data_IF_651174877972
#
_entry.id   IF_651174877972
#
_cell.length_a   1.000
_cell.length_b   1.000
_cell.length_c   1.000
_cell.angle_alpha   90.00
_cell.angle_beta   90.00
_cell.angle_gamma   90.00
#
_symmetry.space_group_name_H-M   'P 1'
#
loop_
_entity.id
_entity.type
_entity.pdbx_description
1 polymer ?
#
# COMPACT_ATOMS: atom_id res chain seq x y z
N UNK A 1 -24.63 -67.16 13.76
CA UNK A 1 -24.46 -65.31 12.81
C UNK A 1 -25.56 -64.51 13.78
N UNK A 2 -24.23 -63.82 14.11
CA UNK A 2 -23.97 -62.27 15.11
C UNK A 2 -25.95 -61.62 15.29
N UNK A 3 -25.73 -60.85 15.95
CA UNK A 3 -26.62 -59.92 16.58
C UNK A 3 -27.46 -58.58 15.78
N UNK A 4 -28.61 -57.99 16.02
CA UNK A 4 -28.78 -56.95 16.60
C UNK A 4 -29.91 -56.58 16.56
N UNK A 5 -30.76 -56.35 17.44
CA UNK A 5 -31.31 -55.25 18.26
C UNK A 5 -31.22 -53.75 17.50
N UNK A 6 -33.16 -53.59 17.42
CA UNK A 6 -33.58 -52.14 16.67
C UNK A 6 -33.87 -51.34 17.95
N UNK A 7 -33.73 -50.48 17.80
CA UNK A 7 -34.14 -49.64 18.80
C UNK A 7 -35.61 -48.75 18.52
N UNK A 8 -36.24 -48.26 19.42
CA UNK A 8 -37.45 -47.20 19.13
C UNK A 8 -36.68 -45.98 19.35
N UNK A 9 -37.36 -45.20 17.97
CA UNK A 9 -37.65 -43.90 17.91
C UNK A 9 -37.58 -43.15 19.67
N UNK A 10 -37.06 -42.03 19.82
CA UNK A 10 -37.73 -41.07 19.24
C UNK A 10 -36.33 -39.79 19.40
N UNK A 11 -36.70 -38.20 19.15
CA UNK A 11 -35.71 -37.17 19.18
C UNK A 11 -35.01 -37.13 18.03
N UNK A 12 -34.92 -36.10 17.47
CA UNK A 12 -35.20 -34.80 17.88
C UNK A 12 -36.11 -33.66 16.88
N UNK A 13 -35.87 -32.44 16.98
CA UNK A 13 -36.09 -31.18 16.25
C UNK A 13 -35.45 -30.44 15.58
N UNK A 14 -35.55 -30.11 14.06
CA UNK A 14 -34.65 -29.66 13.10
C UNK A 14 -34.17 -28.47 13.65
N UNK A 15 -32.85 -28.27 13.49
CA UNK A 15 -32.01 -27.37 13.37
C UNK A 15 -31.07 -26.71 12.65
N UNK A 16 -31.06 -25.80 11.59
CA UNK A 16 -30.13 -25.13 10.55
C UNK A 16 -31.08 -23.49 10.85
N UNK A 17 -30.08 -22.63 11.68
CA UNK A 17 -28.73 -22.04 11.40
C UNK A 17 -28.86 -21.19 10.50
N UNK A 18 -29.59 -19.22 10.70
CA UNK A 18 -28.77 -18.41 10.46
C UNK A 18 -27.66 -18.43 10.86
N UNK A 19 -26.72 -17.68 9.86
CA UNK A 19 -25.11 -17.30 10.87
C UNK A 19 -25.56 -15.89 11.22
N UNK A 20 -25.84 -15.08 12.08
CA UNK A 20 -25.40 -14.03 12.79
C UNK A 20 -23.83 -13.76 12.54
N UNK A 21 -24.31 -12.36 11.67
CA UNK A 21 -23.17 -11.47 11.37
C UNK A 21 -22.47 -11.04 12.97
N UNK A 22 -21.34 -12.18 13.43
CA UNK A 22 -20.83 -11.40 14.87
C UNK A 22 -20.18 -10.07 14.78
N UNK A 23 -20.64 -9.20 14.73
CA UNK A 23 -20.48 -7.70 15.72
C UNK A 23 -20.14 -8.22 17.32
N UNK A 24 -19.23 -8.63 17.48
CA UNK A 24 -18.94 -8.87 19.11
C UNK A 24 -19.13 -7.63 19.96
N UNK A 25 -20.42 -6.89 20.45
CA UNK A 25 -20.72 -6.71 21.61
C UNK A 25 -20.92 -7.20 22.94
N UNK A 26 -19.42 -7.32 23.33
CA UNK A 26 -19.38 -7.84 24.99
C UNK A 26 -20.14 -6.78 25.62
N UNK A 27 -21.08 -6.70 26.21
CA UNK A 27 -21.82 -5.74 27.26
C UNK A 27 -21.32 -6.55 28.41
N UNK A 28 -20.60 -6.28 29.33
CA UNK A 28 -20.60 -6.36 30.52
C UNK A 28 -20.69 -4.92 31.23
N UNK A 29 -21.37 -4.84 32.51
CA UNK A 29 -21.39 -3.77 33.28
C UNK A 29 -19.93 -3.51 34.19
N UNK A 30 -20.07 -2.25 34.36
CA UNK A 30 -18.85 -2.24 35.36
C UNK A 30 -17.79 -0.71 35.32
N UNK A 31 -18.69 0.61 35.80
CA UNK A 31 -17.79 1.76 35.57
C UNK A 31 -17.76 2.31 34.48
N UNK A 32 -18.63 3.45 34.56
CA UNK A 32 -18.26 4.94 33.70
C UNK A 32 -16.44 4.90 32.88
N UNK A 33 -16.48 3.97 31.78
CA UNK A 33 -15.39 4.22 30.71
C UNK A 33 -15.85 4.92 30.00
N UNK A 34 -15.61 6.32 29.15
CA UNK A 34 -15.91 6.95 28.07
C UNK A 34 -15.32 5.77 27.30
N UNK A 35 -15.79 5.04 26.33
CA UNK A 35 -15.09 4.06 25.33
C UNK A 35 -14.84 5.41 24.51
N UNK A 36 -14.19 5.60 24.52
CA UNK A 36 -12.97 6.26 23.29
C UNK A 36 -13.16 5.70 21.91
N UNK A 37 -14.34 5.44 20.98
CA UNK A 37 -13.92 4.62 19.76
C UNK A 37 -13.16 6.09 19.33
N UNK A 38 -11.85 5.45 18.91
CA UNK A 38 -11.19 6.08 17.84
C UNK A 38 -11.42 5.25 16.93
N UNK A 39 -12.42 6.43 15.79
CA UNK A 39 -13.12 6.42 14.85
C UNK A 39 -11.73 6.53 13.75
N UNK A 40 -11.23 5.75 13.58
CA UNK A 40 -10.12 5.97 12.42
C UNK A 40 -10.78 6.17 11.08
N UNK A 41 -10.25 7.45 10.78
CA UNK A 41 -10.74 8.19 9.45
C UNK A 41 -10.30 7.22 8.48
N UNK A 42 -11.33 6.17 7.68
CA UNK A 42 -10.59 5.61 6.36
C UNK A 42 -9.81 6.42 5.56
N UNK A 43 -9.37 5.73 4.73
CA UNK A 43 -8.51 6.56 3.83
C UNK A 43 -9.38 6.89 2.47
N UNK A 44 -9.21 8.26 2.12
CA UNK A 44 -10.09 8.60 1.32
C UNK A 44 -10.61 7.92 -0.01
N UNK A 45 -11.58 7.64 -0.91
CA UNK A 45 -11.79 6.74 -1.62
C UNK A 45 -10.75 7.22 -3.00
N UNK A 46 -10.16 6.16 -4.10
CA UNK A 46 -9.69 6.47 -4.95
C UNK A 46 -10.80 7.45 -6.18
N UNK A 47 -9.55 8.38 -6.59
CA UNK A 47 -10.72 9.24 -7.72
C UNK A 47 -11.41 10.20 -6.65
N UNK A 48 -11.58 10.62 -5.51
CA UNK A 48 -12.09 11.00 -4.91
C UNK A 48 -11.45 12.45 -4.71
N UNK A 49 -12.42 13.86 -4.33
CA UNK A 49 -11.37 15.29 -3.80
C UNK A 49 -10.64 14.72 -3.03
N UNK A 50 -9.63 15.05 -3.05
CA UNK A 50 -8.04 14.72 -2.02
C UNK A 50 -7.64 13.80 -1.73
N UNK A 51 -8.02 12.87 -2.86
CA UNK A 51 -7.19 11.48 -3.17
C UNK A 51 -6.14 11.50 -4.00
N UNK A 52 -5.17 11.39 -3.97
CA UNK A 52 -3.88 11.20 -4.81
C UNK A 52 -4.23 10.22 -5.47
N UNK A 53 -4.40 10.70 -7.27
CA UNK A 53 -4.50 9.68 -8.30
C UNK A 53 -3.33 10.12 -9.32
N UNK A 54 -2.34 8.41 -9.54
CA UNK A 54 -1.49 8.54 -10.25
C UNK A 54 -2.28 8.25 -11.94
N UNK A 55 -1.70 9.24 -12.91
CA UNK A 55 -2.05 8.73 -13.98
C UNK A 55 -0.75 8.59 -15.12
N UNK A 56 0.57 8.51 -14.22
CA UNK A 56 2.28 7.91 -15.14
C UNK A 56 2.61 9.80 -15.19
N UNK A 57 2.31 10.53 -14.52
CA UNK A 57 2.67 11.85 -14.46
C UNK A 57 3.44 11.88 -12.93
N UNK A 58 5.14 12.53 -12.51
CA UNK A 58 5.10 12.55 -11.30
C UNK A 58 5.25 11.84 -10.50
N UNK A 59 5.38 10.42 -10.64
CA UNK A 59 5.59 9.27 -10.27
C UNK A 59 6.24 9.26 -8.63
N UNK A 60 7.53 10.09 -8.34
CA UNK A 60 7.94 10.14 -6.99
C UNK A 60 6.87 11.03 -6.46
N UNK A 61 6.52 12.15 -6.59
CA UNK A 61 5.64 13.26 -5.82
C UNK A 61 4.36 12.68 -5.62
N UNK A 62 3.89 11.39 -6.35
CA UNK A 62 2.41 10.72 -6.14
C UNK A 62 2.74 9.46 -5.03
N UNK A 63 3.98 8.94 -5.08
CA UNK A 63 4.51 7.86 -4.40
C UNK A 63 4.41 8.65 -3.27
N UNK A 64 4.96 9.33 -2.91
CA UNK A 64 5.32 10.13 -1.36
C UNK A 64 3.79 11.10 -0.86
N UNK A 65 3.26 11.37 -1.55
CA UNK A 65 2.27 12.05 -0.97
C UNK A 65 1.09 10.59 -0.68
N UNK A 66 1.27 9.68 -1.40
CA UNK A 66 0.82 8.51 -1.12
C UNK A 66 0.73 7.53 0.62
N UNK A 67 2.37 7.56 0.32
CA UNK A 67 2.76 7.28 1.71
C UNK A 67 2.14 7.60 2.62
N UNK A 68 2.32 9.46 2.25
CA UNK A 68 2.05 10.03 3.83
C UNK A 68 0.30 10.14 4.25
N UNK A 69 -0.33 9.81 3.38
CA UNK A 69 -1.73 9.58 3.14
C UNK A 69 -2.11 8.26 4.24
N UNK A 70 -1.22 7.32 3.59
CA UNK A 70 -1.26 5.74 4.56
C UNK A 70 -1.05 6.22 5.75
N UNK A 71 0.27 6.80 5.94
CA UNK A 71 0.65 7.10 7.44
C UNK A 71 -0.50 7.77 8.14
N UNK A 72 -1.38 9.14 7.35
CA UNK A 72 -2.08 9.60 8.58
C UNK A 72 -3.05 8.61 8.84
N UNK A 73 -3.41 7.62 8.13
CA UNK A 73 -4.95 6.99 7.81
C UNK A 73 -4.36 5.67 9.01
N UNK A 74 -2.28 5.57 9.66
CA UNK A 74 -2.66 4.09 9.72
C UNK A 74 -2.55 2.69 9.56
N UNK A 75 -2.19 3.11 7.90
CA UNK A 75 -1.64 2.11 7.50
C UNK A 75 -0.30 1.91 6.81
N UNK A 76 0.11 0.68 7.77
CA UNK A 76 1.76 1.21 8.17
C UNK A 76 2.22 -0.31 7.52
N UNK A 77 1.68 -1.29 7.44
CA UNK A 77 1.84 -2.62 6.42
C UNK A 77 2.47 -2.46 5.05
N UNK A 78 3.35 -2.89 5.03
CA UNK A 78 4.36 -2.76 3.34
C UNK A 78 2.94 -3.49 2.31
N UNK A 79 2.97 -4.80 3.01
CA UNK A 79 1.52 -5.25 2.27
C UNK A 79 0.34 -4.72 1.74
N UNK A 80 -0.44 -4.31 2.23
CA UNK A 80 -1.25 -3.35 2.50
C UNK A 80 -1.28 -1.85 1.67
N UNK A 81 0.15 -1.59 2.20
CA UNK A 81 0.58 -0.44 0.93
C UNK A 81 0.23 -0.68 0.28
N UNK A 82 1.15 -1.40 -0.69
CA UNK A 82 1.14 -1.85 -2.00
C UNK A 82 -0.18 -2.54 -2.81
N UNK A 83 -1.39 -2.96 -2.31
CA UNK A 83 -2.36 -3.96 -2.28
C UNK A 83 -2.89 -2.56 -2.82
N UNK A 84 -3.15 -1.47 -1.81
CA UNK A 84 -3.92 -0.01 -1.75
C UNK A 84 -3.68 1.08 -3.44
N UNK A 85 -1.77 1.11 -3.14
CA UNK A 85 -1.50 2.11 -4.11
C UNK A 85 -2.08 1.47 -5.47
N UNK A 86 -2.06 0.17 -6.16
CA UNK A 86 -2.67 0.27 -7.40
C UNK A 86 -3.88 0.07 -7.71
N UNK A 87 -4.79 0.93 -6.83
CA UNK A 87 -6.13 1.18 -6.64
C UNK A 87 -6.20 3.16 -6.97
N UNK A 88 -5.39 3.34 -6.50
CA UNK A 88 -5.11 4.87 -6.72
C UNK A 88 -4.27 5.38 -8.13
N UNK A 89 -4.62 4.39 -9.43
CA UNK A 89 -3.61 4.63 -10.63
C UNK A 89 -4.70 4.17 -11.14
N UNK A 90 -4.77 4.63 -12.73
CA UNK A 90 -5.12 4.85 -14.21
C UNK A 90 -5.23 2.57 -14.25
N UNK A 91 -6.54 2.21 -14.09
CA UNK A 91 -6.71 0.88 -14.13
C UNK A 91 -5.59 -0.06 -15.15
N UNK A 92 -4.78 0.32 -16.13
CA UNK A 92 -3.69 -0.62 -16.99
C UNK A 92 -2.08 -0.47 -16.38
N UNK A 93 -1.93 0.82 -15.19
CA UNK A 93 -1.28 1.01 -14.16
C UNK A 93 -0.89 -0.28 -13.36
N UNK A 94 -2.09 -0.03 -12.52
CA UNK A 94 -2.61 -0.85 -11.18
C UNK A 94 -2.52 -2.25 -11.77
N UNK A 95 -2.97 -2.34 -12.83
CA UNK A 95 -2.83 -3.94 -13.24
C UNK A 95 -1.03 -4.60 -13.48
N UNK A 96 -0.68 -3.55 -14.48
CA UNK A 96 0.60 -3.47 -14.26
C UNK A 96 1.34 -3.60 -13.07
N UNK A 97 1.08 -2.91 -12.29
CA UNK A 97 2.23 -2.90 -10.74
C UNK A 97 2.12 -4.53 -10.17
N UNK A 98 0.80 -5.15 -10.15
CA UNK A 98 0.73 -6.55 -9.82
C UNK A 98 1.72 -7.14 -10.37
N UNK A 99 2.08 -7.22 -11.43
CA UNK A 99 3.30 -8.39 -12.34
C UNK A 99 4.97 -7.43 -11.79
N UNK A 100 4.96 -6.72 -10.90
CA UNK A 100 6.28 -6.07 -10.62
C UNK A 100 7.37 -6.84 -9.44
N UNK A 101 8.11 -7.02 -9.52
CA UNK A 101 8.84 -7.71 -8.42
C UNK A 101 8.16 -7.51 -6.67
N UNK A 102 8.48 -6.23 -6.88
CA UNK A 102 8.20 -5.86 -5.56
C UNK A 102 6.76 -6.23 -4.66
N UNK A 103 5.80 -5.60 -5.56
CA UNK A 103 4.44 -6.29 -5.48
C UNK A 103 4.41 -7.94 -5.46
N UNK A 104 4.99 -8.77 -5.62
CA UNK A 104 5.12 -10.47 -5.14
C UNK A 104 5.56 -10.90 -4.12
N UNK A 105 6.69 -9.88 -3.49
CA UNK A 105 7.51 -9.40 -2.87
C UNK A 105 7.06 -9.41 -1.03
N UNK A 106 6.16 -8.25 -1.42
CA UNK A 106 5.51 -7.62 -0.64
C UNK A 106 6.51 -6.80 0.13
N UNK A 107 7.17 -6.08 -0.83
CA UNK A 107 8.50 -4.93 -0.50
C UNK A 107 8.25 -3.98 -0.99
N UNK A 108 8.03 -2.98 -0.48
CA UNK A 108 7.53 -1.33 -0.85
C UNK A 108 8.84 -0.45 -1.64
N UNK A 109 9.82 -0.89 -0.84
CA UNK A 109 11.37 -0.26 -1.29
C UNK A 109 11.50 -0.48 -2.61
N UNK A 110 11.69 -1.62 -3.23
CA UNK A 110 12.21 -2.24 -4.32
C UNK A 110 10.27 -2.25 -5.14
N UNK A 111 9.20 -2.16 -4.92
CA UNK A 111 8.23 -1.82 -5.86
C UNK A 111 8.16 -0.18 -6.17
N UNK A 112 8.49 0.34 -4.99
CA UNK A 112 8.43 2.24 -5.29
C UNK A 112 9.73 2.50 -6.10
N UNK A 113 10.80 1.65 -6.21
CA UNK A 113 11.60 2.07 -7.14
C UNK A 113 11.52 1.98 -8.40
N UNK A 114 10.70 0.37 -8.92
CA UNK A 114 10.49 -0.13 -10.02
C UNK A 114 9.34 1.04 -10.80
N UNK A 115 8.38 1.17 -9.69
CA UNK A 115 7.57 2.36 -10.42
C UNK A 115 8.24 3.76 -10.64
N UNK A 116 8.96 4.24 -9.87
CA UNK A 116 9.31 5.62 -10.39
C UNK A 116 10.33 5.59 -11.53
N UNK A 117 11.51 4.30 -11.61
CA UNK A 117 12.12 4.19 -12.43
C UNK A 117 11.29 4.04 -14.18
N UNK A 118 9.89 3.14 -14.13
CA UNK A 118 9.38 2.79 -15.06
C UNK A 118 9.17 4.85 -15.78
N UNK A 119 8.56 5.36 -14.75
CA UNK A 119 7.79 7.01 -15.36
C UNK A 119 8.67 7.89 -15.20
N UNK A 120 10.37 7.54 -15.05
CA UNK A 120 11.36 8.53 -14.60
C UNK A 120 10.72 9.73 -15.45
N UNK A 121 10.64 9.53 -17.16
CA UNK A 121 10.62 10.33 -18.08
C UNK A 121 9.41 11.27 -17.98
N UNK A 122 8.26 11.05 -17.49
CA UNK A 122 7.13 11.69 -16.79
C UNK A 122 7.36 12.34 -15.68
N UNK A 123 8.40 12.77 -14.88
CA UNK A 123 8.55 12.78 -13.47
C UNK A 123 9.17 14.05 -13.56
N UNK A 124 9.01 15.60 -13.33
CA UNK A 124 9.23 16.85 -13.26
C UNK A 124 10.06 16.56 -12.05
N UNK A 125 9.89 16.11 -11.11
CA UNK A 125 10.73 16.39 -9.98
C UNK A 125 12.06 15.52 -9.79
N UNK A 126 11.73 14.11 -10.38
CA UNK A 126 13.20 13.37 -11.01
C UNK A 126 13.89 14.31 -11.68
N UNK A 127 13.39 14.88 -12.82
CA UNK A 127 13.96 15.63 -14.19
C UNK A 127 14.72 16.86 -13.40
N UNK A 128 13.72 17.64 -12.54
CA UNK A 128 14.44 18.54 -12.06
C UNK A 128 15.56 18.43 -11.13
N UNK A 129 15.56 17.03 -10.39
CA UNK A 129 16.86 17.07 -9.51
C UNK A 129 17.87 16.57 -10.07
N UNK A 130 17.71 15.20 -11.46
CA UNK A 130 18.73 15.03 -12.55
C UNK A 130 18.70 16.47 -12.97
N UNK A 131 18.63 17.33 -13.69
CA UNK A 131 18.93 18.14 -15.11
C UNK A 131 19.95 19.46 -13.97
N UNK A 132 18.88 20.00 -12.65
CA UNK A 132 19.86 20.47 -11.98
C UNK A 132 21.08 19.96 -11.79
N UNK A 133 21.36 18.36 -10.78
CA UNK A 133 22.60 17.94 -11.15
C UNK A 133 23.18 17.57 -12.19
N UNK A 134 23.34 17.52 -12.58
CA UNK A 134 23.92 17.71 -14.41
C UNK A 134 24.58 19.48 -14.64
N UNK A 135 23.55 20.28 -14.88
CA UNK A 135 23.43 21.15 -14.68
C UNK A 135 24.78 22.00 -14.13
N UNK A 136 24.64 21.43 -12.98
CA UNK A 136 25.62 21.98 -11.58
C UNK A 136 27.22 20.94 -11.70
N UNK A 137 27.25 19.77 -12.23
CA UNK A 137 28.55 19.37 -12.99
C UNK A 137 29.11 19.87 -13.93
N UNK A 138 28.23 20.65 -15.06
CA UNK A 138 29.08 21.66 -16.47
C UNK A 138 29.28 22.53 -15.80
N UNK A 139 28.68 23.43 -14.59
CA UNK A 139 28.84 24.59 -14.76
C UNK A 139 29.82 24.62 -13.49
N UNK A 140 30.37 23.54 -12.77
CA UNK A 140 31.85 23.23 -12.26
C UNK A 140 32.97 23.11 -13.86
N UNK A 141 33.82 24.19 -13.79
CA UNK A 141 34.99 24.27 -15.02
C UNK A 141 35.81 23.25 -14.40
N UNK A 142 35.21 21.97 -15.13
CA UNK A 142 36.93 21.45 -15.32
C UNK A 142 38.10 22.08 -15.30
N UNK A 143 38.82 22.47 -13.68
CA UNK A 143 39.99 22.79 -13.48
C UNK A 143 40.72 20.86 -13.75
N UNK A 144 40.75 21.08 -14.71
CA UNK A 144 41.80 20.58 -15.61
C UNK A 144 43.12 20.74 -15.24
N UNK A 145 43.51 20.67 -14.01
CA UNK A 145 45.23 20.75 -13.71
C UNK A 145 45.42 19.06 -14.51
N UNK A 146 45.67 19.27 -15.90
CA UNK A 146 46.27 17.66 -16.25
C UNK A 146 47.33 16.89 -15.98
N UNK A 147 47.27 16.35 -14.20
CA UNK A 147 48.48 16.51 -13.52
C UNK A 147 47.97 14.30 -13.11
N UNK A 148 48.07 13.57 -13.77
CA UNK A 148 47.55 12.47 -13.43
C UNK A 148 49.02 11.62 -12.59
N UNK A 149 50.11 12.55 -12.06
CA UNK A 149 50.82 11.93 -11.52
C UNK A 149 50.52 12.29 -9.98
N UNK A 150 49.65 12.52 -9.30
CA UNK A 150 49.26 12.27 -7.78
C UNK A 150 48.21 11.05 -7.44
N UNK A 151 48.42 10.15 -8.27
CA UNK A 151 48.22 8.78 -7.67
C UNK A 151 48.94 7.61 -8.24
N UNK A 152 50.25 7.21 -8.07
CA UNK A 152 51.04 6.26 -8.04
C UNK A 152 51.89 6.03 -6.97
#
# INVERSE_FOLDING_TARGET
MTKDQEIKKLESESTMAEVTTESYATILQGKNKRIVVHSHIPMPSPGTANAPWFDSRDATLFIERFYLMCKNHGVIDPKNIIEQLARYCVTWIGEWMKILKGYKEDNWEVFSKEIIHEFCDQDITYKIHHQNYLQAIIKKPHAWDGNIHAYI
#
